data_IF_259066722955
#
_entry.id   IF_259066722955
#
_cell.length_a   1.000
_cell.length_b   1.000
_cell.length_c   1.000
_cell.angle_alpha   90.00
_cell.angle_beta   90.00
_cell.angle_gamma   90.00
#
_symmetry.space_group_name_H-M   'P 1'
#
loop_
_entity.id
_entity.type
_entity.pdbx_description
1 polymer ?
#
# COMPACT_ATOMS: atom_id res chain seq x y z
N UNK A 1 1.42 -23.20 2.92
CA UNK A 1 0.26 -22.74 2.73
C UNK A 1 -0.43 -22.01 3.91
N UNK A 2 -1.56 -21.21 4.27
CA UNK A 2 -1.44 -20.24 4.98
C UNK A 2 -2.10 -20.66 6.62
N UNK A 3 -1.03 -21.14 6.93
CA UNK A 3 -0.94 -21.37 8.53
C UNK A 3 0.19 -21.88 8.89
N UNK A 4 1.13 -21.72 7.92
CA UNK A 4 2.69 -22.11 8.25
C UNK A 4 3.44 -20.95 9.35
N UNK A 5 3.91 -20.60 9.81
CA UNK A 5 4.89 -19.91 10.24
C UNK A 5 6.08 -19.84 9.56
N UNK A 6 6.23 -18.13 8.87
CA UNK A 6 6.69 -18.51 7.67
C UNK A 6 7.94 -17.68 7.99
N UNK A 7 7.82 -17.39 9.45
CA UNK A 7 9.29 -16.89 10.32
C UNK A 7 10.63 -18.13 10.23
N UNK A 8 10.67 -18.70 10.18
CA UNK A 8 11.16 -20.11 9.98
C UNK A 8 11.75 -20.19 8.67
N UNK A 9 11.55 -19.54 7.56
CA UNK A 9 11.82 -19.14 6.34
C UNK A 9 12.49 -18.10 6.22
N UNK A 10 11.93 -17.16 6.43
CA UNK A 10 12.33 -15.29 6.65
C UNK A 10 12.49 -14.87 7.45
N UNK A 11 13.67 -14.16 7.37
CA UNK A 11 13.94 -12.92 8.67
C UNK A 11 13.64 -12.25 8.56
N UNK A 12 12.53 -11.91 9.64
CA UNK A 12 11.62 -10.37 9.47
C UNK A 12 12.68 -9.08 10.33
N UNK A 13 13.38 -8.90 9.29
CA UNK A 13 14.09 -7.42 9.32
C UNK A 13 13.51 -6.30 9.39
N UNK A 14 13.12 -5.55 10.26
CA UNK A 14 13.44 -3.99 9.30
C UNK A 14 13.90 -3.53 8.35
N UNK A 15 12.99 -3.10 7.33
CA UNK A 15 13.78 -2.99 6.58
C UNK A 15 14.74 -1.52 6.49
N UNK A 16 15.74 -1.54 6.11
CA UNK A 16 16.90 -0.41 6.33
C UNK A 16 17.52 0.69 4.83
N UNK A 17 16.96 0.06 3.79
CA UNK A 17 16.99 0.89 2.75
C UNK A 17 15.82 0.30 1.37
N UNK A 18 15.55 1.52 0.96
CA UNK A 18 14.24 0.90 -0.10
C UNK A 18 14.52 -0.13 -1.53
N UNK A 19 13.88 -1.06 -1.49
CA UNK A 19 14.30 -2.51 -2.17
C UNK A 19 13.04 -3.75 -2.59
N UNK A 20 13.24 -4.20 -3.26
CA UNK A 20 12.73 -5.09 -4.06
C UNK A 20 12.09 -6.31 -3.21
N UNK A 21 11.92 -6.22 -2.01
CA UNK A 21 11.22 -6.93 -1.08
C UNK A 21 10.81 -6.35 -0.08
N UNK A 22 10.41 -4.92 -0.05
CA UNK A 22 9.74 -4.05 0.67
C UNK A 22 8.50 -4.28 1.05
N UNK A 23 7.70 -4.43 -0.25
CA UNK A 23 6.09 -4.70 0.04
C UNK A 23 6.02 -5.98 0.92
N UNK A 24 6.50 -7.06 1.35
CA UNK A 24 5.97 -8.45 1.42
C UNK A 24 6.55 -7.86 2.95
N UNK A 25 7.46 -7.52 3.48
CA UNK A 25 7.76 -7.18 4.70
C UNK A 25 7.22 -6.15 5.33
N UNK A 26 7.00 -5.16 4.90
CA UNK A 26 6.33 -4.11 4.62
C UNK A 26 4.73 -4.22 5.02
N UNK A 27 4.25 -5.17 4.46
CA UNK A 27 2.70 -6.00 4.87
C UNK A 27 2.49 -6.72 6.30
N UNK A 28 3.68 -7.75 6.32
CA UNK A 28 3.99 -8.26 7.49
C UNK A 28 3.80 -7.34 8.97
N UNK A 29 4.92 -6.24 8.70
CA UNK A 29 4.90 -5.09 9.66
C UNK A 29 3.70 -4.04 9.98
N UNK A 30 2.90 -4.06 8.71
CA UNK A 30 1.54 -3.04 8.78
C UNK A 30 0.75 -3.29 9.86
N UNK A 31 0.72 -2.24 10.31
CA UNK A 31 -0.33 -2.24 11.68
C UNK A 31 -1.70 -3.08 12.18
N UNK A 32 -2.12 -3.63 10.97
CA UNK A 32 -3.63 -4.43 10.68
C UNK A 32 -3.63 -5.24 9.26
N UNK A 33 -2.70 -5.09 8.67
CA UNK A 33 -3.27 -5.87 7.38
C UNK A 33 -3.28 -7.27 7.61
N UNK A 34 -1.57 -7.49 7.97
CA UNK A 34 -1.24 -9.01 8.22
C UNK A 34 -2.36 -9.51 9.44
N UNK A 35 -2.80 -9.22 10.77
CA UNK A 35 -3.21 -9.89 11.36
C UNK A 35 -5.04 -9.59 11.14
N UNK A 36 -5.37 -8.75 9.55
CA UNK A 36 -6.86 -8.95 9.67
C UNK A 36 -7.13 -10.28 8.13
N UNK A 37 -5.50 -10.84 7.97
CA UNK A 37 -5.55 -11.79 6.84
C UNK A 37 -5.62 -11.21 5.21
N UNK A 38 -4.83 -9.77 5.08
CA UNK A 38 -4.67 -9.31 4.17
C UNK A 38 -3.65 -9.79 3.35
N UNK A 39 -3.56 -10.29 1.98
CA UNK A 39 -2.54 -10.81 1.63
C UNK A 39 -2.36 -10.17 -0.08
N UNK A 40 -0.82 -10.35 -0.61
CA UNK A 40 -0.75 -9.90 -1.93
C UNK A 40 -2.00 -9.43 -2.75
N UNK A 41 -2.87 -10.58 -3.08
CA UNK A 41 -3.71 -10.96 -3.72
C UNK A 41 -5.51 -10.22 -3.60
N UNK A 42 -5.13 -9.80 -2.00
CA UNK A 42 -6.51 -9.17 -1.62
C UNK A 42 -6.42 -7.58 -2.64
N UNK A 43 -5.09 -7.21 -2.89
CA UNK A 43 -5.15 -5.82 -3.66
C UNK A 43 -5.05 -5.52 -5.08
N UNK A 44 -3.88 -7.08 -5.54
CA UNK A 44 -3.46 -6.86 -6.80
C UNK A 44 -3.83 -8.66 -7.58
N UNK A 45 -3.85 -7.89 -8.71
CA UNK A 45 -4.66 -9.09 -9.73
C UNK A 45 -2.89 -10.20 -10.08
N UNK A 46 -2.83 -11.25 -9.66
CA UNK A 46 -1.54 -11.96 -10.08
C UNK A 46 -1.69 -12.24 -11.49
N UNK A 47 -2.35 -12.14 -12.25
CA UNK A 47 -2.94 -12.60 -13.87
C UNK A 47 -2.79 -11.07 -14.64
N UNK A 48 -2.71 -9.83 -13.52
CA UNK A 48 -2.86 -8.27 -14.69
C UNK A 48 -3.62 -8.12 -15.87
N UNK A 49 -4.84 -8.90 -15.31
CA UNK A 49 -6.27 -8.68 -16.49
C UNK A 49 -6.78 -7.08 -16.10
N UNK A 50 -6.16 -5.98 -15.43
CA UNK A 50 -6.87 -4.72 -14.46
C UNK A 50 -5.66 -3.77 -15.40
N UNK A 51 -6.75 -2.90 -15.94
CA UNK A 51 -6.03 -1.89 -16.12
C UNK A 51 -5.23 -0.45 -15.29
N UNK A 52 -5.25 -1.34 -14.16
CA UNK A 52 -4.41 -0.37 -12.99
C UNK A 52 -2.61 -0.33 -13.19
N UNK A 53 -2.56 0.49 -12.52
CA UNK A 53 -0.94 0.24 -12.45
C UNK A 53 -0.83 -0.91 -11.16
N UNK A 54 0.72 -1.40 -11.62
CA UNK A 54 0.88 -2.32 -10.64
C UNK A 54 -0.22 -3.64 -10.43
N UNK A 55 -0.93 -3.91 -11.24
CA UNK A 55 -1.39 -5.09 -11.51
C UNK A 55 -2.73 -4.49 -10.38
N UNK A 56 -3.26 -3.45 -9.61
CA UNK A 56 -4.29 -3.63 -8.59
C UNK A 56 -5.81 -3.67 -9.13
N UNK A 57 -6.46 -4.45 -8.79
CA UNK A 57 -7.80 -5.19 -9.00
C UNK A 57 -8.81 -3.52 -8.92
N UNK A 58 -8.85 -2.70 -8.30
CA UNK A 58 -9.21 -1.49 -8.38
C UNK A 58 -8.74 -0.46 -8.42
N UNK A 59 -8.82 1.00 -8.53
CA UNK A 59 -8.02 1.89 -8.37
C UNK A 59 -8.06 2.33 -6.76
N UNK A 60 -6.85 2.73 -6.58
CA UNK A 60 -5.53 2.30 -5.00
C UNK A 60 -6.69 3.09 -3.93
N UNK A 61 -7.27 4.20 -3.71
CA UNK A 61 -8.37 4.57 -2.65
C UNK A 61 -9.17 3.96 -2.62
N UNK A 62 -10.42 3.35 -4.06
CA UNK A 62 -11.16 2.45 -3.88
C UNK A 62 -10.95 1.51 -2.84
N UNK A 63 -9.59 0.66 -3.32
CA UNK A 63 -9.04 -0.41 -2.67
C UNK A 63 -9.45 -0.40 -0.77
N UNK A 64 -8.43 0.35 -0.54
CA UNK A 64 -8.75 1.13 0.96
C UNK A 64 -10.20 1.31 1.07
N UNK A 65 -10.84 2.38 0.68
CA UNK A 65 -12.26 2.43 1.13
C UNK A 65 -13.34 1.19 1.10
N UNK A 66 -13.21 0.15 0.51
CA UNK A 66 -13.53 -1.16 0.73
C UNK A 66 -14.04 -1.83 1.82
N UNK A 67 -12.62 -1.45 2.71
CA UNK A 67 -12.58 -1.63 4.45
C UNK A 67 -12.47 -0.79 5.01
N UNK A 68 -11.75 0.23 5.20
CA UNK A 68 -11.59 1.53 5.86
C UNK A 68 -12.58 2.60 6.07
N UNK A 69 -13.65 2.32 5.16
CA UNK A 69 -15.43 3.09 5.03
C UNK A 69 -15.97 2.82 6.05
N UNK A 70 -15.88 1.71 6.48
CA UNK A 70 -16.81 0.55 7.24
C UNK A 70 -17.48 1.15 8.27
N UNK A 71 -18.43 1.40 8.37
CA UNK A 71 -18.86 2.21 10.09
C UNK A 71 -18.50 1.55 11.36
N UNK A 72 -18.18 0.28 11.02
CA UNK A 72 -17.80 -0.34 12.45
C UNK A 72 -16.36 -0.32 12.94
N UNK A 73 -15.69 0.35 12.21
CA UNK A 73 -14.16 0.41 12.95
C UNK A 73 -14.06 1.69 12.40
N UNK A 74 -14.09 2.43 13.03
CA UNK A 74 -14.17 3.96 13.12
C UNK A 74 -12.54 4.19 13.37
N UNK A 75 -12.20 4.46 12.12
CA UNK A 75 -10.60 5.22 11.58
C UNK A 75 -10.35 6.39 10.66
N UNK A 76 -11.67 6.78 9.61
CA UNK A 76 -11.73 7.55 8.77
C UNK A 76 -13.47 7.49 8.26
N UNK A 77 -13.81 8.93 8.91
CA UNK A 77 -15.72 8.75 8.39
C UNK A 77 -15.34 10.02 7.08
N UNK A 78 -14.70 10.59 7.38
CA UNK A 78 -13.89 11.75 5.64
C UNK A 78 -12.48 11.38 5.14
N UNK A 79 -12.36 10.76 4.05
CA UNK A 79 -10.89 10.46 4.14
C UNK A 79 -10.90 12.13 3.15
N UNK A 80 -11.55 12.89 2.65
CA UNK A 80 -11.39 14.00 2.24
C UNK A 80 -10.62 15.28 3.12
N UNK A 81 -11.55 15.10 4.41
CA UNK A 81 -10.84 16.12 5.83
C UNK A 81 -9.63 15.38 6.51
N UNK A 82 -9.70 14.10 6.19
CA UNK A 82 -8.18 13.76 7.27
C UNK A 82 -7.26 14.15 6.09
N UNK A 83 -7.41 13.83 4.91
CA UNK A 83 -6.18 13.99 4.09
C UNK A 83 -5.86 15.53 4.11
N UNK A 84 -6.62 16.39 4.30
CA UNK A 84 -6.81 17.83 4.18
C UNK A 84 -5.77 17.97 5.69
N UNK A 85 -6.36 17.82 6.55
CA UNK A 85 -5.40 17.79 7.98
C UNK A 85 -3.73 17.58 7.90
N UNK A 86 -3.56 16.55 7.03
CA UNK A 86 -1.98 16.50 6.54
C UNK A 86 -1.73 16.94 5.70
N UNK A 87 -1.96 18.02 4.81
CA UNK A 87 -2.01 18.99 3.30
C UNK A 87 -2.14 18.41 2.19
N UNK A 88 -2.67 17.25 2.50
CA UNK A 88 -3.24 16.36 0.86
C UNK A 88 -4.41 17.56 0.00
N UNK A 89 -4.41 16.79 -0.80
CA UNK A 89 -4.92 17.76 -1.73
C UNK A 89 -6.38 16.62 -2.37
N UNK A 90 -6.77 17.02 -3.06
CA UNK A 90 -7.98 16.00 -3.79
C UNK A 90 -7.47 15.15 -4.73
N UNK A 91 -6.40 15.49 -4.90
CA UNK A 91 -5.38 14.04 -6.03
C UNK A 91 -4.92 13.27 -4.74
N UNK A 92 -4.54 13.70 -3.79
CA UNK A 92 -3.86 12.24 -3.15
C UNK A 92 -4.49 11.14 -2.77
N UNK A 93 -2.84 10.36 -2.67
CA UNK A 93 -3.57 8.47 -2.77
C UNK A 93 -3.38 8.66 -0.91
N UNK A 94 -3.89 7.69 -0.52
CA UNK A 94 -3.95 6.92 0.61
C UNK A 94 -2.55 6.26 0.53
N UNK A 95 -2.21 5.56 -0.18
CA UNK A 95 -0.46 5.31 -0.35
C UNK A 95 0.48 6.14 -0.33
N UNK A 96 0.00 7.69 -0.48
CA UNK A 96 0.85 8.70 -0.48
C UNK A 96 1.86 8.80 1.15
N UNK A 97 1.07 8.77 2.04
CA UNK A 97 1.35 8.53 3.21
C UNK A 97 1.50 7.31 4.14
N UNK A 98 0.29 6.42 3.84
CA UNK A 98 0.15 5.24 4.40
C UNK A 98 1.36 4.12 3.78
N UNK A 99 1.85 4.06 2.89
CA UNK A 99 2.62 3.24 2.41
C UNK A 99 3.59 4.04 1.80
N UNK A 100 4.50 5.08 2.26
CA UNK A 100 5.62 5.80 1.74
C UNK A 100 7.02 5.47 1.03
N UNK A 101 7.29 4.09 1.80
CA UNK A 101 8.51 3.86 1.17
C UNK A 101 8.25 2.39 0.09
N UNK A 102 7.41 2.16 0.25
CA UNK A 102 7.13 0.96 -0.81
C UNK A 102 6.93 1.33 -2.61
N UNK A 103 7.39 0.71 -3.23
CA UNK A 103 7.96 0.71 -4.62
C UNK A 103 7.20 1.56 -5.25
N UNK A 104 6.17 2.07 -4.93
CA UNK A 104 4.62 2.57 -5.50
C UNK A 104 5.17 4.08 -5.30
N UNK A 105 6.33 4.65 -5.52
CA UNK A 105 6.21 6.19 -5.42
C UNK A 105 6.05 6.30 -6.53
N UNK A 106 4.42 7.14 -7.12
CA UNK A 106 4.05 7.27 -8.57
C UNK A 106 4.65 8.09 -8.63
N UNK A 107 5.36 8.47 -8.24
CA UNK A 107 6.97 9.43 -9.44
C UNK A 107 6.76 8.73 -10.48
N UNK A 108 6.61 9.39 -11.72
CA UNK A 108 7.52 9.61 -12.85
C UNK A 108 8.88 9.49 -12.82
N UNK A 109 9.53 8.22 -12.88
CA UNK A 109 10.35 8.13 -12.50
C UNK A 109 11.31 9.24 -12.83
N UNK A 110 12.33 9.70 -11.89
CA UNK A 110 13.51 10.35 -12.10
C UNK A 110 13.62 11.63 -13.14
N UNK A 111 12.94 12.41 -13.63
CA UNK A 111 13.88 13.09 -14.50
C UNK A 111 15.38 14.29 -14.21
N UNK A 112 15.68 13.26 -13.51
CA UNK A 112 16.70 13.83 -12.77
C UNK A 112 18.20 14.36 -14.38
N UNK A 113 17.63 15.51 -14.68
CA UNK A 113 18.54 16.69 -15.36
C UNK A 113 19.02 15.89 -16.63
N UNK A 114 19.15 16.81 -18.47
CA UNK A 114 19.84 17.66 -18.67
C UNK A 114 19.37 18.43 -19.11
N UNK A 115 19.53 19.75 -17.99
CA UNK A 115 19.64 21.28 -19.15
C UNK A 115 21.17 21.25 -20.14
N UNK A 116 20.45 21.83 -20.90
CA UNK A 116 21.25 22.63 -22.13
C UNK A 116 22.17 22.98 -21.76
#
# INVERSE_FOLDING_TARGET
MPSDDLTQYFVDSKPTKAGRNQQFSELLQSPGHWKAGVVCTTCHDPHGNTKQPVQLKQPINELCLNCHKAQAAKKITDPTAHMKEHGGSADSKCSDCHMPNGRHLFEKGLAKGKAK
#
